data_IF_027620122686
#
_entry.id   IF_027620122686
#
_cell.length_a   1.000
_cell.length_b   1.000
_cell.length_c   1.000
_cell.angle_alpha   90.00
_cell.angle_beta   90.00
_cell.angle_gamma   90.00
#
_symmetry.space_group_name_H-M   'P 1'
#
loop_
_entity.id
_entity.type
_entity.pdbx_description
1 polymer ?
#
# COMPACT_ATOMS: atom_id res chain seq x y z
N UNK A 1 -7.55 26.33 38.81
CA UNK A 1 -8.85 25.71 37.62
C UNK A 1 -7.53 25.29 36.86
N UNK A 2 -7.14 24.31 36.74
CA UNK A 2 -5.81 24.39 35.24
C UNK A 2 -6.11 23.81 34.14
N UNK A 3 -5.84 24.86 33.26
CA UNK A 3 -6.53 25.00 31.75
C UNK A 3 -6.60 23.49 31.55
N UNK A 4 -7.61 23.39 30.57
CA UNK A 4 -7.93 21.75 29.92
C UNK A 4 -6.52 22.09 29.09
N UNK A 5 -6.35 20.70 29.24
CA UNK A 5 -5.25 20.15 28.45
C UNK A 5 -5.56 19.38 27.43
N UNK A 6 -5.83 19.80 26.78
CA UNK A 6 -6.07 19.04 25.20
C UNK A 6 -5.14 18.03 25.12
N UNK A 7 -5.91 16.79 25.05
CA UNK A 7 -5.35 15.39 25.11
C UNK A 7 -4.30 14.97 23.98
N UNK A 8 -3.57 14.86 24.38
CA UNK A 8 -2.44 15.12 22.82
C UNK A 8 -2.86 14.08 21.96
N UNK A 9 -3.96 14.70 20.66
CA UNK A 9 -4.24 13.87 19.83
C UNK A 9 -3.10 12.56 19.31
N UNK A 10 -2.93 11.44 19.29
CA UNK A 10 -2.23 10.65 19.21
C UNK A 10 -1.45 10.34 17.56
N UNK A 11 -0.76 9.69 17.78
CA UNK A 11 0.38 9.22 16.77
C UNK A 11 -0.15 10.23 15.03
N UNK A 12 0.23 11.28 14.78
CA UNK A 12 0.13 12.35 13.49
C UNK A 12 0.74 11.26 12.36
N UNK A 13 0.01 10.83 11.55
CA UNK A 13 0.38 9.88 10.24
C UNK A 13 0.50 10.72 9.17
N UNK A 14 1.49 10.43 8.58
CA UNK A 14 2.22 10.76 7.13
C UNK A 14 2.04 9.59 6.06
N UNK A 15 0.68 10.02 5.10
CA UNK A 15 0.38 8.96 4.66
C UNK A 15 1.25 9.44 2.60
N UNK A 16 1.56 10.45 2.69
CA UNK A 16 2.88 11.36 1.55
C UNK A 16 2.08 11.82 0.91
N UNK A 17 3.01 12.12 -0.30
CA UNK A 17 2.92 13.40 -1.12
C UNK A 17 2.38 13.18 -2.87
N UNK A 18 1.73 14.03 -2.92
CA UNK A 18 1.49 14.26 -4.33
C UNK A 18 1.56 15.21 -5.39
N UNK A 19 1.55 15.81 -6.61
CA UNK A 19 1.74 16.78 -7.49
C UNK A 19 -0.01 17.08 -7.68
N UNK A 20 -0.55 17.79 -7.57
CA UNK A 20 -1.91 18.54 -8.38
C UNK A 20 -1.35 19.92 -9.45
N UNK A 21 -1.93 20.49 -9.84
CA UNK A 21 -1.78 21.85 -10.84
C UNK A 21 -1.36 22.70 -9.88
N UNK A 22 -1.45 23.09 -8.68
CA UNK A 22 -1.36 24.26 -8.09
C UNK A 22 -0.35 24.11 -7.12
N UNK A 23 0.47 22.45 -6.93
CA UNK A 23 1.69 22.16 -6.59
C UNK A 23 1.63 20.95 -5.43
N UNK A 24 2.28 20.54 -4.94
CA UNK A 24 2.62 19.04 -4.08
C UNK A 24 1.87 19.41 -2.93
N UNK A 25 0.91 18.19 -2.81
CA UNK A 25 0.01 17.88 -2.08
C UNK A 25 0.33 17.27 -1.06
N UNK A 26 0.60 16.70 0.48
CA UNK A 26 0.79 16.27 1.27
C UNK A 26 0.03 16.06 2.45
N UNK A 27 -0.65 14.65 2.21
CA UNK A 27 -1.82 13.99 3.38
C UNK A 27 -1.09 13.62 4.50
N UNK A 28 -2.03 13.79 5.34
CA UNK A 28 -1.69 13.61 6.90
C UNK A 28 -2.88 13.35 7.42
N UNK A 29 -2.52 12.49 8.80
CA UNK A 29 -4.44 11.94 9.51
C UNK A 29 -3.68 12.23 10.57
N UNK A 30 -4.63 12.00 11.94
CA UNK A 30 -4.64 12.03 13.42
C UNK A 30 -6.38 11.36 13.37
N UNK A 31 -6.18 10.06 13.74
CA UNK A 31 -7.11 9.22 14.45
C UNK A 31 -8.45 9.23 12.90
N UNK A 32 -9.52 9.81 12.59
CA UNK A 32 -10.76 9.62 12.10
C UNK A 32 -10.06 11.04 10.79
N UNK A 33 -9.50 11.65 11.11
CA UNK A 33 -9.37 13.19 10.13
C UNK A 33 -8.18 13.37 9.64
N UNK A 34 -7.96 13.06 8.11
CA UNK A 34 -7.42 13.53 7.37
C UNK A 34 -7.37 15.03 6.98
N UNK A 35 -6.60 15.63 7.07
CA UNK A 35 -5.73 16.87 6.54
C UNK A 35 -5.21 16.93 5.09
N UNK A 36 -5.17 17.33 4.28
CA UNK A 36 -4.66 17.69 3.37
C UNK A 36 -4.16 19.20 3.13
N UNK A 37 -2.89 19.38 3.22
CA UNK A 37 -1.90 20.16 2.91
C UNK A 37 -1.05 20.55 1.66
N UNK A 38 -1.66 21.71 0.99
CA UNK A 38 -1.10 22.32 0.17
C UNK A 38 0.43 22.96 -0.24
N UNK A 39 1.42 22.85 -0.68
CA UNK A 39 2.64 23.83 -0.50
C UNK A 39 3.05 24.74 -1.83
N UNK A 40 3.69 25.59 -1.64
CA UNK A 40 4.14 26.31 -3.17
C UNK A 40 5.15 25.74 -3.57
N UNK A 41 5.63 24.29 -3.43
CA UNK A 41 6.93 24.69 -3.63
C UNK A 41 7.02 23.36 -5.21
N UNK A 42 7.53 24.20 -6.47
CA UNK A 42 7.92 23.39 -7.57
C UNK A 42 6.68 23.47 -8.89
N UNK A 43 6.63 24.64 -9.61
CA UNK A 43 6.18 25.04 -10.85
C UNK A 43 6.78 24.22 -11.83
N UNK A 44 6.79 22.86 -11.94
CA UNK A 44 7.50 22.19 -13.02
C UNK A 44 6.74 20.78 -13.12
N UNK A 45 7.06 20.26 -14.21
CA UNK A 45 6.84 19.05 -14.87
C UNK A 45 8.15 18.03 -14.23
N UNK A 46 7.85 17.31 -13.82
CA UNK A 46 9.09 16.26 -12.75
C UNK A 46 9.41 15.53 -14.25
N UNK A 47 9.92 15.42 -15.29
CA UNK A 47 10.79 15.80 -16.16
C UNK A 47 11.57 14.00 -15.78
N UNK A 48 12.16 13.86 -16.77
CA UNK A 48 13.80 12.60 -16.74
C UNK A 48 14.76 13.34 -16.02
N UNK A 49 15.18 14.64 -15.89
CA UNK A 49 16.10 15.11 -15.00
C UNK A 49 16.21 14.72 -14.05
N UNK A 50 17.21 14.04 -13.52
CA UNK A 50 17.62 13.41 -12.09
C UNK A 50 17.43 14.37 -10.88
N UNK A 51 18.45 16.03 -11.19
CA UNK A 51 18.05 16.99 -10.60
C UNK A 51 17.23 17.57 -10.14
N UNK A 52 15.93 17.92 -10.79
CA UNK A 52 14.96 18.48 -10.59
C UNK A 52 14.19 17.42 -9.65
N UNK A 53 14.75 15.81 -9.81
CA UNK A 53 13.77 14.55 -8.86
C UNK A 53 14.46 15.07 -8.03
N UNK A 54 15.64 15.50 -7.44
CA UNK A 54 16.46 15.45 -6.08
C UNK A 54 15.95 16.82 -5.35
N UNK A 55 16.17 18.21 -6.38
CA UNK A 55 15.11 19.24 -5.16
C UNK A 55 13.93 19.37 -4.90
N UNK A 56 12.65 18.28 -5.88
CA UNK A 56 11.69 18.44 -5.53
C UNK A 56 11.48 17.41 -4.61
N UNK A 57 12.88 16.38 -3.73
CA UNK A 57 12.26 15.24 -2.68
C UNK A 57 12.74 16.16 -1.57
N UNK A 58 14.13 17.26 -1.99
CA UNK A 58 14.52 18.19 -0.77
C UNK A 58 13.19 19.10 -0.01
N UNK A 59 12.70 19.35 -1.22
CA UNK A 59 11.43 20.27 -1.03
C UNK A 59 10.59 19.85 -0.59
N UNK A 60 10.21 18.42 -0.12
CA UNK A 60 9.21 17.78 -0.18
C UNK A 60 9.43 17.66 1.47
N UNK A 61 10.74 17.49 1.71
CA UNK A 61 11.22 17.38 2.94
C UNK A 61 11.41 18.56 3.84
N UNK A 62 11.71 19.28 3.42
CA UNK A 62 11.63 20.61 3.96
C UNK A 62 9.87 21.24 4.21
N UNK A 63 9.46 21.12 3.11
CA UNK A 63 7.46 21.56 3.43
C UNK A 63 7.36 20.68 4.66
N UNK A 64 7.59 19.07 4.86
CA UNK A 64 7.27 18.17 5.81
C UNK A 64 7.93 18.37 7.16
N UNK A 65 9.23 19.00 7.57
CA UNK A 65 9.29 19.75 8.80
C UNK A 65 8.94 20.67 9.19
N UNK A 66 8.70 22.02 8.32
CA UNK A 66 7.44 23.18 8.58
C UNK A 66 6.16 22.21 9.25
N UNK A 67 6.23 21.66 8.58
CA UNK A 67 3.92 21.01 9.04
C UNK A 67 4.43 20.24 10.34
N UNK A 68 5.76 19.83 10.57
CA UNK A 68 6.07 19.15 11.78
C UNK A 68 6.57 19.78 12.76
N UNK A 69 7.07 21.03 12.81
CA UNK A 69 6.89 22.04 13.67
C UNK A 69 5.50 22.60 13.95
N UNK A 70 4.45 22.25 13.18
CA UNK A 70 3.01 23.12 13.53
C UNK A 70 2.01 21.98 13.96
N UNK A 71 2.40 21.11 13.80
CA UNK A 71 1.45 20.00 14.21
C UNK A 71 1.04 20.08 15.50
N UNK A 72 1.05 20.59 16.61
CA UNK A 72 0.27 20.78 17.80
C UNK A 72 -0.37 22.07 17.79
N UNK A 73 -0.41 22.47 17.23
CA UNK A 73 -1.54 23.50 16.50
C UNK A 73 -2.14 23.30 15.57
N UNK A 74 -2.07 22.40 15.13
CA UNK A 74 -3.50 21.45 13.91
C UNK A 74 -4.56 21.49 14.42
N UNK A 75 -5.82 21.84 14.30
CA UNK A 75 -6.86 22.03 14.53
C UNK A 75 -7.62 20.41 13.73
N UNK A 76 -7.24 19.39 14.13
CA UNK A 76 -8.15 18.04 13.82
C UNK A 76 -9.74 17.93 13.48
N UNK A 77 -10.09 17.83 12.02
CA UNK A 77 -11.69 17.80 11.61
C UNK A 77 -12.23 19.31 11.41
N UNK A 78 -11.78 19.98 11.74
CA UNK A 78 -11.63 21.74 11.45
C UNK A 78 -12.02 21.83 9.74
N UNK A 79 -11.51 21.56 8.79
CA UNK A 79 -11.36 21.78 7.73
C UNK A 79 -10.77 20.42 7.27
N UNK A 80 -10.93 20.00 5.92
CA UNK A 80 -10.64 18.64 4.75
C UNK A 80 -8.85 19.39 3.94
N UNK A 81 -8.70 20.60 4.27
CA UNK A 81 -7.88 21.26 3.36
C UNK A 81 -6.49 22.28 4.42
N UNK A 82 -5.83 22.83 3.68
CA UNK A 82 -4.60 23.81 4.09
C UNK A 82 -4.01 24.28 3.08
N UNK A 83 -3.36 25.47 2.65
CA UNK A 83 -2.15 25.30 2.30
C UNK A 83 -1.16 26.19 3.12
N UNK A 84 0.04 25.49 2.71
CA UNK A 84 1.04 26.31 3.68
C UNK A 84 1.66 27.72 2.98
N UNK A 85 1.66 28.91 4.15
CA UNK A 85 2.19 29.58 3.12
C UNK A 85 3.00 30.97 3.84
N UNK A 86 4.14 30.99 3.01
CA UNK A 86 5.43 31.87 3.61
C UNK A 86 4.77 33.17 3.64
N UNK A 87 5.00 33.76 5.05
CA UNK A 87 4.95 35.13 5.10
C UNK A 87 6.02 36.04 4.99
N UNK A 88 6.13 37.59 5.06
CA UNK A 88 6.62 38.35 4.65
C UNK A 88 8.16 38.55 5.69
N UNK A 89 7.56 37.69 6.50
CA UNK A 89 8.88 37.79 8.07
C UNK A 89 9.54 36.56 7.92
N UNK A 90 9.40 35.82 6.67
CA UNK A 90 10.03 34.72 6.26
C UNK A 90 9.40 32.90 7.49
N UNK A 91 8.31 33.50 8.06
CA UNK A 91 7.86 32.65 8.81
C UNK A 91 6.95 31.49 8.09
N UNK A 92 6.31 30.60 8.64
CA UNK A 92 5.31 29.46 8.04
C UNK A 92 3.94 29.67 8.49
N UNK A 93 2.38 30.12 7.99
CA UNK A 93 1.62 29.31 8.50
C UNK A 93 0.33 28.73 7.88
N UNK A 94 -0.37 27.83 7.93
CA UNK A 94 -1.46 27.20 7.54
C UNK A 94 -2.52 28.04 7.70
N UNK A 95 -3.16 27.91 6.07
CA UNK A 95 -4.42 28.97 5.69
C UNK A 95 -5.15 27.93 5.39
N UNK A 96 -6.45 27.32 6.35
CA UNK A 96 -7.54 26.45 6.70
C UNK A 96 -8.36 26.77 5.29
N UNK A 97 -9.09 25.66 4.53
CA UNK A 97 -10.17 26.05 3.61
C UNK A 97 -10.64 24.32 3.92
N UNK A 98 -12.14 24.39 3.75
CA UNK A 98 -13.00 23.25 3.37
C UNK A 98 -12.83 23.56 1.75
N UNK A 99 -12.20 22.50 1.23
CA UNK A 99 -12.91 22.32 -0.17
C UNK A 99 -13.76 20.70 -0.50
N UNK A 100 -14.71 21.33 -0.87
CA UNK A 100 -15.47 20.25 -0.69
C UNK A 100 -15.44 19.63 -2.03
N UNK A 101 -15.84 18.11 -2.16
CA UNK A 101 -15.87 16.93 -3.20
C UNK A 101 -16.66 17.56 -4.23
N UNK A 102 -16.11 17.45 -5.34
CA UNK A 102 -17.28 18.09 -6.74
C UNK A 102 -18.32 16.87 -6.82
N UNK A 103 -19.64 17.03 -6.73
CA UNK A 103 -20.84 16.51 -6.88
C UNK A 103 -20.32 15.28 -8.12
N UNK A 104 -20.36 14.13 -8.03
CA UNK A 104 -20.54 13.49 -9.18
C UNK A 104 -21.72 12.74 -10.05
N UNK A 105 -21.91 13.05 -11.29
CA UNK A 105 -23.08 12.34 -12.00
C UNK A 105 -22.60 11.30 -12.96
N UNK A 106 -23.22 10.60 -11.63
CA UNK A 106 -22.75 8.77 -12.45
C UNK A 106 -24.20 8.05 -11.96
N UNK A 107 -24.28 6.50 -12.83
CA UNK A 107 -25.63 5.95 -12.80
C UNK A 107 -25.56 5.13 -11.60
N UNK A 108 -26.34 5.53 -10.49
CA UNK A 108 -27.03 4.42 -9.65
C UNK A 108 -27.51 3.59 -9.24
N UNK A 109 -26.83 2.28 -9.97
CA UNK A 109 -27.10 0.46 -10.15
C UNK A 109 -27.30 -0.07 -8.76
N UNK A 110 -26.43 0.39 -8.14
CA UNK A 110 -26.23 -0.13 -6.50
C UNK A 110 -26.35 0.61 -5.71
N UNK A 111 -26.42 -0.39 -4.32
CA UNK A 111 -27.48 0.55 -2.74
C UNK A 111 -26.50 1.58 -2.21
N UNK A 112 -26.79 2.51 -2.39
CA UNK A 112 -26.58 3.79 -1.56
C UNK A 112 -25.88 3.30 -0.28
N UNK A 113 -24.74 4.31 0.41
CA UNK A 113 -24.06 3.94 1.40
C UNK A 113 -23.70 5.07 2.10
N UNK A 114 -23.86 5.72 3.52
CA UNK A 114 -23.19 6.75 3.51
C UNK A 114 -21.94 5.98 4.51
N UNK A 115 -20.82 6.59 3.84
CA UNK A 115 -19.63 6.52 4.21
C UNK A 115 -19.33 6.67 5.84
N UNK A 116 -20.37 7.22 6.78
CA UNK A 116 -20.33 6.68 8.35
C UNK A 116 -21.25 5.43 8.69
N UNK A 117 -21.54 4.29 8.01
CA UNK A 117 -22.18 3.15 8.05
C UNK A 117 -20.24 2.42 7.79
N UNK A 118 -19.09 2.94 7.52
CA UNK A 118 -18.24 2.30 7.16
C UNK A 118 -17.20 2.65 8.02
N UNK A 119 -16.73 1.42 8.80
CA UNK A 119 -15.35 1.37 9.78
C UNK A 119 -14.34 1.66 9.03
N UNK A 120 -13.54 2.68 8.93
CA UNK A 120 -12.31 2.75 7.83
C UNK A 120 -11.48 2.10 8.44
N UNK A 121 -10.84 0.74 8.60
CA UNK A 121 -9.67 -0.03 9.63
C UNK A 121 -8.34 0.17 8.84
N UNK A 122 -7.89 0.55 7.41
CA UNK A 122 -7.22 0.12 6.83
C UNK A 122 -7.14 1.47 4.94
N UNK A 123 -6.58 2.13 4.90
CA UNK A 123 -5.74 3.22 3.70
C UNK A 123 -4.33 2.20 3.27
N UNK A 124 -5.09 2.10 1.93
CA UNK A 124 -3.71 1.49 0.80
C UNK A 124 -3.16 2.65 0.53
N UNK A 125 -3.29 3.36 -0.04
CA UNK A 125 -2.96 4.56 -0.60
C UNK A 125 -3.23 6.12 -0.25
N UNK A 126 -2.45 7.14 -0.86
CA UNK A 126 -2.75 8.53 0.12
C UNK A 126 -3.95 9.29 -0.49
N UNK A 127 -4.77 8.59 -1.66
CA UNK A 127 -5.76 9.53 -2.33
C UNK A 127 -7.16 8.93 -2.40
N UNK A 128 -7.47 8.09 -2.80
CA UNK A 128 -8.48 6.67 -2.77
C UNK A 128 -8.84 5.55 -2.56
N UNK A 129 -7.72 4.59 -2.58
CA UNK A 129 -8.31 3.55 -1.98
C UNK A 129 -7.70 2.91 -0.01
N UNK A 130 -8.74 2.55 0.54
CA UNK A 130 -9.11 2.16 1.63
C UNK A 130 -9.91 0.70 2.02
N UNK A 131 -9.57 -0.05 2.74
CA UNK A 131 -10.47 -1.04 3.36
C UNK A 131 -10.84 -0.75 4.76
N UNK A 132 -12.62 -1.53 5.01
CA UNK A 132 -13.34 -1.44 6.22
C UNK A 132 -14.23 -2.68 6.17
N UNK A 133 -15.11 -2.37 7.39
CA UNK A 133 -15.91 -3.48 7.88
C UNK A 133 -17.25 -2.26 7.59
N UNK A 134 -18.23 -2.74 6.71
CA UNK A 134 -19.40 -2.58 6.87
C UNK A 134 -20.72 -3.90 7.24
N UNK A 135 -21.24 -3.66 7.87
CA UNK A 135 -22.11 -4.62 8.47
C UNK A 135 -21.52 -5.83 8.49
N UNK A 136 -20.02 -5.75 9.38
CA UNK A 136 -19.67 -7.38 9.77
C UNK A 136 -18.82 -7.60 8.36
N UNK A 137 -18.83 -7.50 7.11
CA UNK A 137 -18.12 -7.85 6.11
C UNK A 137 -16.97 -7.27 5.67
N UNK A 138 -15.63 -7.64 5.58
CA UNK A 138 -14.50 -6.58 4.80
C UNK A 138 -14.73 -6.00 3.84
N UNK A 139 -14.70 -4.58 3.36
CA UNK A 139 -15.02 -4.04 2.33
C UNK A 139 -13.90 -3.49 1.63
N UNK A 140 -13.83 -3.25 0.09
CA UNK A 140 -12.73 -2.58 -0.42
C UNK A 140 -13.65 -1.31 -0.55
N UNK A 141 -12.19 -0.30 -0.68
CA UNK A 141 -13.55 1.18 -0.56
C UNK A 141 -12.34 2.03 -1.73
N UNK A 142 -13.11 2.34 -3.53
CA UNK A 142 -12.36 3.60 -4.28
C UNK A 142 -13.40 4.77 -3.38
N UNK A 143 -12.55 5.51 -2.68
CA UNK A 143 -13.84 6.63 -2.31
C UNK A 143 -12.58 8.41 -2.58
N UNK A 144 -13.45 9.65 -3.14
CA UNK A 144 -12.51 10.62 -3.30
C UNK A 144 -12.70 11.58 -2.29
N UNK A 145 -11.70 11.68 -1.29
CA UNK A 145 -11.55 12.95 -0.74
C UNK A 145 -11.31 14.21 -1.14
N UNK A 146 -10.10 14.09 -2.24
CA UNK A 146 -9.75 15.18 -3.10
C UNK A 146 -11.20 15.99 -3.66
N UNK A 147 -10.93 17.37 -4.08
CA UNK A 147 -11.45 18.17 -4.57
C UNK A 147 -11.67 18.01 -5.89
N UNK A 148 -10.20 17.51 -6.71
CA UNK A 148 -9.70 18.10 -7.70
C UNK A 148 -10.86 17.28 -8.81
N UNK A 149 -10.96 17.77 -9.96
CA UNK A 149 -12.05 17.39 -10.93
C UNK A 149 -11.66 15.92 -11.82
N UNK A 150 -10.15 15.76 -11.79
CA UNK A 150 -9.87 14.19 -12.46
C UNK A 150 -10.37 13.36 -11.79
N UNK A 151 -9.85 13.67 -10.28
CA UNK A 151 -9.99 12.58 -9.30
C UNK A 151 -12.04 12.25 -9.14
N UNK A 152 -12.81 13.26 -9.33
CA UNK A 152 -14.44 13.36 -9.64
C UNK A 152 -14.12 12.17 -10.99
N UNK A 153 -14.06 12.63 -12.39
CA UNK A 153 -14.25 12.19 -13.62
C UNK A 153 -13.72 10.96 -12.99
N UNK A 154 -12.44 10.02 -12.85
CA UNK A 154 -11.83 9.32 -12.55
C UNK A 154 -12.98 8.02 -11.21
N UNK A 155 -13.31 8.48 -10.12
CA UNK A 155 -14.43 7.76 -9.61
C UNK A 155 -15.86 7.59 -10.32
N UNK A 156 -15.86 8.51 -11.33
CA UNK A 156 -17.51 8.60 -12.03
C UNK A 156 -16.84 6.90 -13.23
N UNK A 157 -16.26 7.03 -13.60
CA UNK A 157 -15.55 5.86 -14.73
C UNK A 157 -15.50 4.97 -14.18
N UNK A 158 -15.06 4.65 -12.17
CA UNK A 158 -15.05 3.40 -11.70
C UNK A 158 -16.55 2.83 -11.45
N UNK A 159 -17.39 3.95 -11.49
CA UNK A 159 -18.50 3.08 -11.42
C UNK A 159 -19.65 2.90 -12.32
N UNK A 160 -18.59 3.50 -13.13
CA UNK A 160 -19.64 3.18 -14.82
C UNK A 160 -19.09 1.78 -15.22
N UNK A 161 -17.63 1.68 -14.92
CA UNK A 161 -16.83 0.61 -15.32
C UNK A 161 -17.46 -0.52 -14.81
N UNK A 162 -17.24 -0.21 -13.67
CA UNK A 162 -17.97 -1.47 -12.31
C UNK A 162 -18.82 -2.16 -12.96
N UNK A 163 -19.95 -0.83 -13.30
CA UNK A 163 -21.19 -1.75 -13.96
C UNK A 163 -21.36 -2.64 -15.17
N UNK A 164 -20.40 -2.03 -16.30
CA UNK A 164 -19.98 -2.84 -17.16
C UNK A 164 -19.18 -4.12 -16.60
N UNK A 165 -18.11 -4.61 -15.84
CA UNK A 165 -17.63 -5.76 -15.66
C UNK A 165 -18.15 -6.60 -14.93
N UNK A 166 -19.05 -5.71 -14.08
CA UNK A 166 -20.22 -6.45 -13.00
C UNK A 166 -21.28 -7.71 -13.83
N UNK A 167 -21.76 -6.44 -15.09
CA UNK A 167 -22.75 -7.57 -16.24
C UNK A 167 -22.21 -8.54 -16.89
N UNK A 168 -21.05 -8.15 -17.24
CA UNK A 168 -20.11 -9.31 -17.61
C UNK A 168 -19.66 -10.15 -16.87
N UNK A 169 -19.67 -9.95 -15.14
CA UNK A 169 -19.26 -11.06 -14.72
C UNK A 169 -17.94 -11.02 -14.47
N UNK A 170 -16.94 -10.42 -14.59
CA UNK A 170 -15.81 -9.95 -14.85
C UNK A 170 -14.96 -8.94 -13.82
N UNK A 171 -15.98 -8.45 -12.93
CA UNK A 171 -16.17 -7.53 -11.52
C UNK A 171 -16.07 -8.59 -10.16
N UNK A 172 -15.54 -8.20 -9.40
CA UNK A 172 -16.15 -8.43 -7.61
C UNK A 172 -17.29 -7.74 -7.54
N UNK A 173 -17.96 -8.24 -6.48
CA UNK A 173 -19.25 -8.15 -5.86
C UNK A 173 -19.04 -6.41 -5.35
N UNK A 174 -19.65 -5.32 -6.07
CA UNK A 174 -20.16 -4.32 -5.57
C UNK A 174 -21.14 -4.35 -4.60
N UNK A 175 -20.36 -3.62 -3.15
CA UNK A 175 -21.30 -3.80 -2.31
C UNK A 175 -22.56 -2.70 -2.29
N UNK A 176 -22.00 -1.77 -2.72
CA UNK A 176 -22.64 0.01 -3.01
C UNK A 176 -22.10 0.88 -3.51
N UNK A 177 -22.70 2.35 -3.98
CA UNK A 177 -21.71 3.42 -4.02
C UNK A 177 -22.17 4.35 -2.83
N UNK A 178 -20.57 4.63 -2.48
CA UNK A 178 -20.54 5.25 -1.39
C UNK A 178 -20.64 6.96 -1.58
N UNK A 179 -21.80 7.37 -0.57
CA UNK A 179 -22.06 8.64 -0.71
C UNK A 179 -21.42 9.49 1.00
N UNK A 180 -21.26 10.70 1.03
CA UNK A 180 -20.46 11.62 2.32
C UNK A 180 -21.85 12.93 2.15
N UNK A 181 -22.59 13.31 3.28
CA UNK A 181 -23.69 14.92 3.04
C UNK A 181 -24.26 14.21 1.85
N UNK A 182 -25.07 13.52 1.40
CA UNK A 182 -25.77 13.38 0.28
C UNK A 182 -25.19 13.37 -1.16
N UNK A 183 -23.61 13.63 -1.37
CA UNK A 183 -23.04 13.47 -2.43
C UNK A 183 -22.52 12.14 -2.73
N UNK A 184 -22.33 11.89 -4.07
CA UNK A 184 -21.85 10.28 -4.20
C UNK A 184 -20.23 10.97 -4.05
N UNK A 185 -19.11 10.19 -3.44
CA UNK A 185 -17.89 10.15 -2.79
C UNK A 185 -17.30 8.56 -3.68
N UNK A 186 -17.59 7.78 -3.87
CA UNK A 186 -16.94 6.52 -3.54
C UNK A 186 -17.75 5.54 -4.44
N UNK A 187 -16.87 4.07 -4.40
CA UNK A 187 -17.95 2.87 -4.54
C UNK A 187 -17.05 1.57 -3.54
N UNK A 188 -17.83 0.70 -3.65
CA UNK A 188 -17.36 -0.10 -2.17
C UNK A 188 -17.77 -1.66 -3.00
N UNK A 189 -16.59 -2.55 -2.88
CA UNK A 189 -16.45 -4.01 -3.49
C UNK A 189 -16.62 -4.60 -1.94
N UNK A 190 -16.54 -6.24 -2.37
CA UNK A 190 -15.69 -6.84 -1.80
C UNK A 190 -14.25 -7.13 -1.71
N UNK A 191 -13.55 -7.75 -0.39
CA UNK A 191 -12.81 -7.39 -0.67
C UNK A 191 -12.19 -8.23 -1.86
N UNK A 192 -11.09 -7.67 -2.65
CA UNK A 192 -10.42 -8.93 -3.74
C UNK A 192 -9.80 -9.97 -2.80
N UNK A 193 -10.20 -11.68 -3.27
CA UNK A 193 -10.01 -12.77 -3.16
C UNK A 193 -9.24 -13.69 -4.22
N UNK A 194 -7.95 -14.15 -4.70
CA UNK A 194 -7.66 -14.71 -5.29
C UNK A 194 -5.99 -14.71 -5.54
N UNK A 195 -5.67 -14.44 -6.83
CA UNK A 195 -4.06 -14.73 -6.63
C UNK A 195 -3.68 -13.79 -8.11
N UNK A 196 -2.45 -13.86 -8.31
CA UNK A 196 -2.11 -12.76 -9.56
C UNK A 196 -1.84 -13.93 -10.50
N UNK A 197 -1.69 -13.26 -11.51
CA UNK A 197 -1.65 -13.99 -13.43
C UNK A 197 -0.52 -14.56 -13.31
N UNK A 198 -0.70 -16.00 -13.51
CA UNK A 198 1.15 -16.26 -14.00
C UNK A 198 1.10 -17.53 -15.54
N UNK A 199 1.89 -17.80 -15.92
CA UNK A 199 1.82 -18.04 -17.66
C UNK A 199 1.38 -19.34 -18.08
N UNK A 200 0.67 -19.98 -17.33
CA UNK A 200 -0.54 -20.55 -17.37
C UNK A 200 -1.65 -20.59 -17.55
N UNK A 201 -2.11 -19.37 -17.24
CA UNK A 201 -3.45 -18.95 -16.93
C UNK A 201 -3.49 -18.21 -18.47
N UNK A 202 -2.62 -18.06 -19.52
CA UNK A 202 -2.63 -16.79 -20.58
C UNK A 202 -4.03 -17.74 -21.21
N UNK A 203 -4.26 -18.88 -21.38
CA UNK A 203 -5.65 -19.13 -22.16
C UNK A 203 -6.64 -18.33 -21.84
N UNK A 204 -6.82 -18.58 -20.51
CA UNK A 204 -8.39 -18.10 -19.75
C UNK A 204 -8.22 -16.17 -19.27
N UNK A 205 -7.18 -15.87 -19.97
CA UNK A 205 -7.12 -13.83 -19.99
C UNK A 205 -7.33 -14.14 -21.49
N UNK A 206 -6.72 -14.69 -22.71
CA UNK A 206 -7.34 -14.61 -23.95
C UNK A 206 -8.93 -14.85 -24.42
N UNK A 207 -9.11 -15.77 -23.89
CA UNK A 207 -10.55 -15.98 -23.58
C UNK A 207 -11.34 -14.93 -23.04
N UNK A 208 -11.07 -14.44 -21.98
CA UNK A 208 -11.83 -13.42 -21.19
C UNK A 208 -12.33 -12.10 -21.92
N UNK A 209 -10.37 -11.64 -22.31
CA UNK A 209 -10.35 -10.55 -23.19
C UNK A 209 -10.99 -10.48 -24.87
N UNK A 210 -11.35 -11.47 -25.33
CA UNK A 210 -12.03 -11.84 -26.66
C UNK A 210 -13.27 -11.51 -26.11
N UNK A 211 -14.24 -12.28 -25.13
CA UNK A 211 -15.42 -11.86 -25.04
C UNK A 211 -15.75 -10.24 -24.31
N UNK A 212 -14.83 -9.72 -23.62
CA UNK A 212 -15.17 -8.21 -23.42
C UNK A 212 -14.75 -7.65 -25.23
N UNK A 213 -14.05 -7.81 -25.84
CA UNK A 213 -14.05 -7.23 -27.11
C UNK A 213 -15.09 -7.48 -27.70
N UNK A 214 -15.29 -8.71 -27.82
CA UNK A 214 -16.96 -8.85 -28.11
C UNK A 214 -18.41 -8.15 -27.98
N UNK A 215 -18.33 -7.73 -26.38
CA UNK A 215 -19.41 -7.09 -25.43
C UNK A 215 -18.77 -5.40 -26.00
N UNK A 216 -17.87 -5.34 -27.01
CA UNK A 216 -17.43 -4.06 -27.25
C UNK A 216 -16.79 -3.20 -26.01
N UNK A 217 -16.36 -3.36 -24.63
CA UNK A 217 -15.34 -3.39 -24.01
C UNK A 217 -14.06 -3.34 -23.98
N UNK A 218 -13.54 -2.38 -23.81
CA UNK A 218 -11.63 -2.13 -23.78
C UNK A 218 -11.36 -1.78 -22.43
N UNK A 219 -11.42 -2.92 -21.44
CA UNK A 219 -10.59 -2.71 -20.18
C UNK A 219 -8.70 -2.19 -20.36
N UNK A 220 -8.53 -1.14 -20.02
CA UNK A 220 -6.65 -0.58 -20.26
C UNK A 220 -6.17 -0.91 -19.07
N UNK A 221 -6.72 -1.77 -18.35
CA UNK A 221 -5.75 -1.78 -17.16
C UNK A 221 -5.02 -2.95 -16.53
N UNK A 222 -4.40 -3.12 -17.78
CA UNK A 222 -3.74 -4.95 -17.83
C UNK A 222 -2.36 -4.18 -17.20
N UNK A 223 -2.07 -4.74 -16.05
CA UNK A 223 -0.77 -5.13 -15.23
C UNK A 223 -0.47 -6.30 -14.74
N UNK A 224 0.07 -6.38 -13.72
CA UNK A 224 0.81 -7.19 -13.00
C UNK A 224 -0.30 -7.92 -12.06
N UNK A 225 -0.72 -6.50 -11.60
CA UNK A 225 -1.73 -6.82 -10.13
C UNK A 225 -3.14 -6.69 -10.36
N UNK A 226 -3.61 -6.10 -11.13
CA UNK A 226 -4.90 -5.47 -11.48
C UNK A 226 -5.75 -7.00 -12.39
N UNK A 227 -5.51 -7.76 -12.37
CA UNK A 227 -6.12 -9.14 -13.13
C UNK A 227 -5.37 -10.43 -12.04
N UNK A 228 -6.48 -10.71 -11.58
CA UNK A 228 -7.13 -11.74 -10.24
C UNK A 228 -7.38 -13.07 -10.69
N UNK A 229 -7.04 -13.90 -10.93
CA UNK A 229 -7.22 -15.40 -11.07
C UNK A 229 -8.46 -15.55 -9.61
N UNK A 230 -9.51 -16.08 -10.03
CA UNK A 230 -10.39 -16.61 -8.74
C UNK A 230 -10.82 -17.95 -8.77
N UNK A 231 -11.93 -18.59 -7.73
CA UNK A 231 -12.15 -20.49 -8.26
C UNK A 231 -13.69 -20.30 -9.19
N UNK A 232 -13.92 -18.55 -9.51
CA UNK A 232 -15.07 -18.23 -10.10
C UNK A 232 -14.70 -17.81 -11.81
N UNK A 233 -13.09 -17.89 -11.70
CA UNK A 233 -12.04 -17.10 -13.17
C UNK A 233 -11.50 -16.09 -13.22
N UNK A 234 -11.50 -15.02 -14.04
CA UNK A 234 -10.63 -13.78 -14.51
C UNK A 234 -11.32 -12.63 -13.59
N UNK A 235 -11.07 -12.06 -12.77
CA UNK A 235 -11.84 -10.95 -12.00
C UNK A 235 -10.82 -9.44 -12.22
N UNK A 236 -10.87 -8.57 -12.75
CA UNK A 236 -10.97 -7.17 -13.46
C UNK A 236 -10.50 -6.00 -11.53
N UNK A 237 -9.24 -4.96 -11.39
CA UNK A 237 -9.35 -4.10 -10.80
C UNK A 237 -9.46 -2.80 -11.13
N UNK A 238 -10.00 -1.79 -10.79
CA UNK A 238 -9.33 -0.40 -11.48
C UNK A 238 -10.48 -0.14 -13.02
N UNK A 239 -11.49 -0.62 -12.32
CA UNK A 239 -12.72 -0.43 -13.80
C UNK A 239 -12.98 1.03 -14.29
N UNK A 240 -12.15 1.76 -13.74
CA UNK A 240 -12.01 3.14 -14.13
C UNK A 240 -11.12 3.06 -15.95
N UNK A 241 -10.66 2.20 -15.41
CA UNK A 241 -9.58 1.27 -17.28
C UNK A 241 -10.48 1.33 -18.13
N UNK A 242 -11.87 0.75 -17.68
CA UNK A 242 -12.99 0.76 -18.90
C UNK A 242 -13.09 1.75 -19.52
N UNK A 243 -12.84 1.24 -20.85
CA UNK A 243 -13.76 1.74 -21.90
C UNK A 243 -15.02 0.74 -22.93
N UNK A 244 -15.99 1.43 -23.00
CA UNK A 244 -17.48 0.77 -24.06
C UNK A 244 -17.53 1.87 -25.04
N UNK A 245 -17.91 0.84 -26.47
CA UNK A 245 -18.06 1.27 -27.55
C UNK A 245 -19.11 1.06 -28.05
N UNK A 246 -19.77 1.88 -29.19
CA UNK A 246 -21.06 2.22 -29.96
C UNK A 246 -20.92 1.42 -30.87
N UNK A 247 -21.90 0.84 -31.56
CA UNK A 247 -22.43 -0.33 -32.36
C UNK A 247 -21.73 0.10 -33.71
N UNK A 248 -21.53 2.00 -34.33
CA UNK A 248 -20.74 2.61 -35.17
C UNK A 248 -19.23 2.49 -34.91
N UNK A 249 -18.76 2.29 -33.75
CA UNK A 249 -17.14 2.37 -33.21
C UNK A 249 -16.19 1.39 -33.47
N UNK A 250 -16.71 -0.12 -34.63
CA UNK A 250 -15.92 -0.90 -35.17
C UNK A 250 -14.67 -0.90 -35.32
N UNK A 251 -14.26 0.22 -36.28
CA UNK A 251 -12.76 0.72 -36.32
C UNK A 251 -11.51 1.03 -34.88
N UNK A 252 -12.33 1.43 -33.92
CA UNK A 252 -12.00 1.77 -32.86
C UNK A 252 -11.88 1.13 -31.36
N UNK A 253 -12.99 0.16 -31.97
CA UNK A 253 -13.00 -1.44 -30.93
C UNK A 253 -11.95 -2.55 -31.36
N UNK A 254 -11.64 -2.08 -32.74
CA UNK A 254 -10.78 -3.42 -32.76
C UNK A 254 -8.87 -2.47 -32.58
N UNK A 255 -8.99 -0.74 -33.00
CA UNK A 255 -7.99 0.11 -32.62
C UNK A 255 -7.52 -0.07 -31.11
N UNK A 256 -8.19 -0.11 -30.39
CA UNK A 256 -8.08 0.36 -29.10
C UNK A 256 -7.99 -1.76 -28.44
N UNK A 257 -8.93 -2.64 -28.84
CA UNK A 257 -8.39 -4.17 -28.59
C UNK A 257 -6.53 -4.10 -29.01
N UNK A 258 -6.12 -4.16 -29.93
CA UNK A 258 -4.96 -4.38 -29.97
C UNK A 258 -3.54 -3.90 -29.01
N UNK A 259 -3.84 -2.39 -28.94
CA UNK A 259 -3.15 -1.87 -28.41
C UNK A 259 -2.82 -1.75 -26.62
N UNK A 260 -4.50 -1.91 -26.34
CA UNK A 260 -5.13 -2.56 -24.86
C UNK A 260 -4.96 -3.90 -24.70
N UNK A 261 -5.59 -4.86 -24.87
CA UNK A 261 -5.72 -6.01 -24.82
C UNK A 261 -4.43 -7.08 -25.72
N UNK A 262 -4.10 -7.12 -26.91
CA UNK A 262 -3.41 -8.19 -27.66
C UNK A 262 -1.72 -7.82 -27.26
N UNK A 263 -1.87 -6.90 -27.69
CA UNK A 263 0.04 -6.06 -27.75
C UNK A 263 0.83 -6.29 -26.01
N UNK A 264 -0.77 -5.90 -25.01
CA UNK A 264 -0.23 -6.43 -23.75
C UNK A 264 -0.03 -7.21 -22.94
N UNK A 265 -1.25 -8.21 -23.49
CA UNK A 265 -1.38 -9.78 -23.12
C UNK A 265 -0.09 -10.25 -23.36
N UNK A 266 0.07 -10.02 -24.54
CA UNK A 266 1.44 -10.84 -25.38
C UNK A 266 3.14 -10.46 -25.31
N UNK A 267 2.74 -9.00 -24.31
CA UNK A 267 3.81 -8.45 -23.46
C UNK A 267 3.94 -9.11 -22.41
N UNK A 268 2.74 -9.86 -21.48
CA UNK A 268 2.98 -10.10 -19.96
C UNK A 268 2.98 -11.23 -20.16
N UNK A 269 2.84 -12.36 -21.00
CA UNK A 269 2.87 -12.99 -20.86
C UNK A 269 4.64 -13.85 -21.50
N UNK A 270 5.40 -12.87 -22.30
CA UNK A 270 6.54 -13.03 -22.29
C UNK A 270 7.45 -12.70 -21.11
N UNK A 271 6.81 -11.72 -20.64
CA UNK A 271 7.89 -11.87 -19.41
C UNK A 271 6.97 -12.64 -18.41
N UNK A 272 6.35 -13.36 -18.36
CA UNK A 272 6.23 -14.55 -17.27
C UNK A 272 6.27 -15.96 -17.97
N UNK A 273 7.03 -15.99 -18.77
CA UNK A 273 7.62 -17.34 -19.74
C UNK A 273 8.63 -17.18 -19.18
N UNK A 274 9.89 -16.18 -18.49
CA UNK A 274 10.64 -16.51 -18.04
C UNK A 274 10.98 -16.12 -16.45
N UNK A 275 9.88 -15.54 -15.71
CA UNK A 275 9.92 -15.57 -14.31
C UNK A 275 8.54 -15.83 -13.75
N UNK A 276 8.19 -16.51 -13.06
CA UNK A 276 7.03 -16.39 -12.38
C UNK A 276 6.68 -14.81 -11.76
N UNK A 277 5.60 -14.52 -11.46
CA UNK A 277 4.56 -13.16 -10.96
C UNK A 277 4.99 -13.49 -9.39
N UNK A 278 5.60 -12.43 -9.22
CA UNK A 278 6.03 -12.55 -7.35
C UNK A 278 5.28 -11.32 -6.78
N UNK A 279 4.57 -10.26 -7.36
CA UNK A 279 3.57 -9.30 -7.00
C UNK A 279 3.13 -9.38 -5.79
N UNK A 280 3.15 -9.11 -4.54
CA UNK A 280 1.47 -9.04 -4.00
C UNK A 280 0.54 -8.62 -4.70
N UNK A 281 -0.92 -9.29 -3.80
CA UNK A 281 -2.36 -8.39 -4.27
C UNK A 281 -1.94 -6.93 -3.20
N UNK A 282 -2.51 -5.92 -3.71
CA UNK A 282 -2.76 -4.59 -2.71
C UNK A 282 -2.81 -4.79 -1.26
N UNK A 283 -3.81 -6.14 -0.92
CA UNK A 283 -3.93 -5.97 0.51
C UNK A 283 -2.84 -6.65 1.08
N UNK A 284 -1.68 -6.94 0.36
CA UNK A 284 -0.95 -7.72 1.09
C UNK A 284 0.52 -7.02 1.56
N UNK A 285 0.24 -5.42 0.62
CA UNK A 285 1.17 -4.44 0.62
C UNK A 285 0.71 -3.47 1.82
N UNK A 286 1.34 -3.53 3.10
CA UNK A 286 1.68 -2.27 4.07
C UNK A 286 1.80 -0.83 3.24
N UNK A 287 0.78 -0.13 3.50
CA UNK A 287 0.51 1.07 2.72
C UNK A 287 1.70 2.30 3.35
N UNK A 288 2.28 2.76 2.91
CA UNK A 288 3.21 3.96 3.51
C UNK A 288 2.41 5.09 4.42
N UNK A 289 2.87 4.58 5.61
CA UNK A 289 2.32 5.72 6.69
C UNK A 289 3.89 5.76 7.38
N UNK A 290 4.07 7.12 7.34
CA UNK A 290 5.37 7.75 8.71
C UNK A 290 4.39 8.64 9.70
N UNK A 291 4.92 7.46 11.13
CA UNK A 291 4.97 8.31 11.99
C UNK A 291 5.03 9.72 12.24
N UNK A 292 5.07 10.83 12.36
CA UNK A 292 5.70 12.47 12.39
C UNK A 292 5.35 12.54 13.91
N UNK A 293 6.74 12.50 14.62
CA UNK A 293 6.53 13.08 16.03
C UNK A 293 6.58 14.83 16.41
N UNK A 294 5.66 15.24 17.48
CA UNK A 294 6.02 16.80 17.25
C UNK A 294 6.76 16.98 18.20
N UNK A 295 7.41 18.24 17.57
CA UNK A 295 8.26 19.26 18.30
C UNK A 295 8.18 19.84 19.57
N UNK A 296 8.58 19.67 20.96
CA UNK A 296 9.91 18.88 20.91
C UNK A 296 10.17 17.79 21.56
N UNK A 297 10.12 16.83 20.82
CA UNK A 297 9.56 15.60 21.28
C UNK A 297 11.43 14.90 21.08
N UNK A 298 11.83 14.86 22.96
CA UNK A 298 12.60 15.05 23.53
C UNK A 298 13.54 13.74 23.21
N UNK A 299 12.41 12.36 22.77
CA UNK A 299 12.99 10.92 23.15
C UNK A 299 12.36 10.54 21.91
N UNK A 300 11.91 10.90 20.52
CA UNK A 300 11.31 10.00 19.62
C UNK A 300 12.18 10.35 18.19
N UNK A 301 13.28 9.27 18.36
CA UNK A 301 13.89 9.41 16.60
C UNK A 301 12.67 8.69 15.55
N UNK A 302 12.76 9.41 14.50
CA UNK A 302 11.84 8.96 13.46
C UNK A 302 12.15 7.30 13.01
N UNK A 303 11.43 6.82 13.26
CA UNK A 303 11.30 5.58 12.94
C UNK A 303 10.40 5.17 11.75
N UNK A 304 12.10 5.56 10.52
CA UNK A 304 12.08 4.67 9.47
C UNK A 304 11.65 3.28 9.31
N UNK A 305 10.14 3.02 9.28
CA UNK A 305 10.25 1.60 9.13
C UNK A 305 11.31 0.79 8.33
N UNK A 306 11.58 -0.04 8.46
CA UNK A 306 12.38 -1.11 7.34
C UNK A 306 11.83 -1.64 6.12
N UNK A 307 10.36 -1.49 5.99
CA UNK A 307 9.09 -1.51 5.16
C UNK A 307 9.36 -0.55 4.15
N UNK A 308 9.08 0.48 4.64
CA UNK A 308 10.08 1.76 4.16
C UNK A 308 11.25 1.66 3.46
N UNK A 309 11.88 1.27 3.97
CA UNK A 309 12.93 0.88 3.40
C UNK A 309 13.32 0.15 2.11
N UNK A 310 12.72 -1.20 2.17
CA UNK A 310 12.19 -2.09 1.66
C UNK A 310 11.34 -1.58 0.10
N UNK A 311 10.65 -0.66 0.40
CA UNK A 311 9.78 0.56 -0.94
C UNK A 311 10.74 1.16 -1.54
N UNK A 312 11.52 1.90 -0.86
CA UNK A 312 12.51 2.80 -1.66
C UNK A 312 13.37 1.62 -2.10
N UNK A 313 13.72 0.24 -1.91
CA UNK A 313 14.86 -0.52 -2.63
C UNK A 313 13.80 -1.55 -3.74
N UNK A 314 12.29 -1.40 -3.78
CA UNK A 314 11.68 -1.76 -4.74
C UNK A 314 11.63 0.13 -5.72
N UNK A 315 11.24 0.91 -5.54
CA UNK A 315 11.17 2.13 -5.96
C UNK A 315 12.68 1.88 -6.91
N UNK A 316 13.70 1.77 -5.96
CA UNK A 316 15.45 1.81 -6.73
C UNK A 316 15.86 0.83 -7.68
N UNK A 317 14.67 -0.70 -7.64
CA UNK A 317 15.03 -1.95 -8.33
C UNK A 317 14.47 -1.40 -9.72
N UNK A 318 12.88 -0.87 -9.87
CA UNK A 318 12.91 -0.56 -10.96
C UNK A 318 13.14 0.86 -11.28
N UNK A 319 14.06 1.82 -10.77
CA UNK A 319 14.47 2.61 -11.34
C UNK A 319 15.75 2.30 -11.78
N UNK A 320 16.20 1.35 -11.50
CA UNK A 320 17.94 0.97 -11.56
C UNK A 320 18.02 -0.07 -13.22
N UNK A 321 16.60 -0.85 -13.14
CA UNK A 321 16.67 -1.41 -14.41
C UNK A 321 16.19 -0.23 -15.54
N UNK A 322 16.07 0.68 -15.34
CA UNK A 322 15.65 2.02 -16.52
C UNK A 322 16.97 2.70 -16.67
N UNK A 323 17.85 2.68 -15.57
CA UNK A 323 19.21 3.37 -15.85
C UNK A 323 20.59 2.50 -15.24
N UNK A 324 20.83 1.63 -15.72
CA UNK A 324 22.39 0.97 -14.00
C UNK A 324 23.66 1.76 -14.09
N UNK A 325 23.71 3.08 -15.50
CA UNK A 325 24.98 3.63 -14.99
C UNK A 325 25.15 4.84 -14.01
N UNK A 326 24.24 5.54 -13.42
CA UNK A 326 23.81 6.37 -12.68
C UNK A 326 24.33 6.37 -11.34
N UNK A 327 23.72 4.75 -10.39
CA UNK A 327 24.15 4.51 -9.31
C UNK A 327 25.03 3.93 -8.68
N UNK A 328 26.23 4.73 -7.75
CA UNK A 328 26.99 3.87 -7.76
C UNK A 328 27.10 2.91 -6.41
N UNK A 329 27.19 1.79 -6.85
CA UNK A 329 27.27 0.59 -5.31
C UNK A 329 27.58 0.85 -3.80
N UNK A 330 28.77 1.75 -4.43
CA UNK A 330 29.76 2.29 -2.95
C UNK A 330 28.85 3.10 -2.32
N UNK A 331 28.35 4.00 -2.87
CA UNK A 331 27.58 5.25 -2.15
C UNK A 331 26.65 4.23 -1.22
N UNK A 332 25.58 3.80 -2.37
CA UNK A 332 24.27 2.79 -1.40
C UNK A 332 25.25 2.25 0.06
N UNK A 333 26.23 1.00 -0.20
CA UNK A 333 26.77 0.14 0.23
C UNK A 333 27.32 1.10 1.74
N UNK A 334 27.61 2.32 1.70
CA UNK A 334 27.82 2.99 2.91
C UNK A 334 26.77 3.05 3.68
N UNK A 335 25.25 3.64 3.05
CA UNK A 335 24.03 4.08 3.71
C UNK A 335 23.59 3.21 4.38
N UNK A 336 23.36 1.86 3.39
CA UNK A 336 23.04 0.54 3.92
C UNK A 336 23.36 -0.30 5.30
N UNK A 337 25.28 0.47 5.04
CA UNK A 337 26.23 -0.26 6.35
C UNK A 337 25.59 0.73 7.61
N UNK A 338 25.23 1.88 7.63
CA UNK A 338 25.62 2.97 8.28
C UNK A 338 23.96 2.22 9.05
N UNK A 339 23.10 2.35 8.09
CA UNK A 339 21.59 1.77 8.44
C UNK A 339 22.16 0.54 9.43
N UNK A 340 22.17 -0.13 9.07
CA UNK A 340 22.42 -1.54 9.10
C UNK A 340 22.98 -1.56 10.92
N UNK A 341 24.18 -0.95 10.48
CA UNK A 341 25.45 -0.94 12.04
C UNK A 341 24.23 0.21 13.09
N UNK A 342 23.42 0.78 12.80
CA UNK A 342 22.68 1.23 13.61
C UNK A 342 21.16 0.62 14.18
N UNK A 343 20.82 -0.35 13.38
CA UNK A 343 20.07 -1.88 13.68
C UNK A 343 20.78 -3.03 14.46
N UNK A 344 22.04 -3.44 14.01
CA UNK A 344 23.10 -4.01 14.93
C UNK A 344 23.21 -3.76 15.68
N UNK A 345 23.51 -2.45 16.36
CA UNK A 345 23.65 -1.90 17.63
C UNK A 345 22.84 -1.43 18.57
N UNK A 346 21.67 -1.96 18.14
CA UNK A 346 20.83 -2.27 19.04
C UNK A 346 19.99 -3.56 19.16
N UNK A 347 20.53 -4.27 18.21
CA UNK A 347 20.35 -5.73 18.66
C UNK A 347 21.41 -6.53 19.31
N UNK A 348 22.51 -5.50 19.41
CA UNK A 348 23.71 -6.04 20.48
C UNK A 348 23.45 -6.23 21.92
N UNK A 349 22.32 -5.02 22.64
CA UNK A 349 22.01 -4.25 23.34
C UNK A 349 20.82 -5.44 24.12
N UNK A 350 19.89 -6.56 23.19
CA UNK A 350 19.01 -7.06 23.25
C UNK A 350 19.90 -8.96 23.35
N UNK A 351 20.77 -9.23 23.48
CA UNK A 351 21.29 -10.21 23.38
C UNK A 351 21.03 -11.04 24.57
N UNK A 352 20.09 -12.12 23.55
CA UNK A 352 19.05 -13.31 24.40
C UNK A 352 20.65 -14.55 24.41
N UNK A 353 20.46 -15.07 25.41
CA UNK A 353 21.33 -16.51 26.04
C UNK A 353 20.44 -17.38 25.53
N UNK A 354 20.65 -17.49 24.07
CA UNK A 354 20.41 -19.08 23.59
C UNK A 354 22.17 -19.66 23.62
N UNK A 355 21.45 -20.12 25.04
CA UNK A 355 22.40 -21.94 25.08
C UNK A 355 22.09 -22.85 23.57
N UNK A 356 23.30 -23.28 23.18
CA UNK A 356 23.08 -24.50 22.15
C UNK A 356 22.82 -25.84 22.77
N UNK A 357 21.92 -26.21 23.27
CA UNK A 357 21.98 -27.54 23.89
C UNK A 357 21.64 -28.69 22.87
N UNK A 358 22.58 -28.88 21.89
CA UNK A 358 22.86 -30.11 21.37
C UNK A 358 22.98 -31.23 21.67
N UNK A 359 22.59 -32.49 21.81
CA UNK A 359 22.64 -33.56 22.10
C UNK A 359 23.68 -34.37 20.94
N UNK A 360 24.32 -34.84 21.17
CA UNK A 360 25.83 -35.88 20.11
C UNK A 360 25.04 -36.65 19.68
N UNK A 361 25.62 -36.78 17.84
CA UNK A 361 25.68 -38.04 17.18
C UNK A 361 26.89 -37.97 16.24
N UNK A 362 27.36 -39.29 17.13
CA UNK A 362 28.95 -38.88 16.39
C UNK A 362 29.25 -40.51 14.63
N UNK A 363 29.74 -39.30 13.99
CA UNK A 363 30.43 -39.90 13.08
C UNK A 363 31.71 -39.75 12.60
N UNK A 364 33.18 -40.46 12.84
CA UNK A 364 34.15 -39.91 12.34
C UNK A 364 34.60 -40.09 10.91
N UNK A 365 34.97 -39.13 10.65
CA UNK A 365 36.23 -39.54 8.89
C UNK A 365 37.27 -38.15 9.35
N UNK A 366 38.66 -38.95 8.92
CA UNK A 366 40.02 -38.35 9.34
C UNK A 366 40.59 -37.68 7.76
N UNK A 367 41.77 -37.32 7.87
CA UNK A 367 42.90 -36.76 6.71
C UNK A 367 42.54 -35.52 6.67
N UNK A 368 43.95 -34.28 6.89
CA UNK A 368 45.03 -34.57 7.02
C UNK A 368 45.54 -33.71 6.08
N UNK A 369 46.79 -32.68 7.08
CA UNK A 369 47.88 -32.27 6.47
C UNK A 369 48.14 -31.31 5.62
N UNK A 370 48.60 -30.30 5.46
CA UNK A 370 49.55 -29.37 6.22
C UNK A 370 49.20 -28.02 5.97
N UNK A 371 50.19 -26.90 6.62
CA UNK A 371 51.16 -26.42 6.77
C UNK A 371 51.49 -25.04 8.01
N UNK A 372 52.14 -24.39 7.65
CA UNK A 372 52.42 -23.68 8.48
C UNK A 372 52.19 -21.96 8.36
N UNK A 373 52.59 -20.95 8.74
CA UNK A 373 53.32 -20.42 10.06
C UNK A 373 53.14 -19.22 10.90
N UNK A 374 53.35 -19.94 12.31
CA UNK A 374 53.92 -18.97 12.92
C UNK A 374 53.52 -17.33 12.99
N UNK A 375 52.84 -16.37 13.86
CA UNK A 375 53.81 -15.33 14.66
C UNK A 375 52.63 -15.26 15.86
N UNK A 376 53.24 -14.49 16.77
CA UNK A 376 53.16 -14.16 18.09
C UNK A 376 51.90 -13.15 18.47
N UNK A 377 51.28 -13.90 20.16
CA UNK A 377 50.43 -13.27 21.14
C UNK A 377 49.90 -11.78 21.87
N UNK A 378 49.62 -12.05 22.30
CA UNK A 378 49.26 -11.19 23.75
C UNK A 378 47.71 -10.28 22.68
N UNK A 379 46.76 -9.79 23.79
CA UNK A 379 46.50 -10.08 25.37
C UNK A 379 45.26 -10.29 25.64
N UNK A 380 44.68 -10.63 26.91
CA UNK A 380 43.64 -10.95 27.09
C UNK A 380 43.03 -9.87 28.55
N UNK A 381 42.21 -9.36 28.58
CA UNK A 381 41.52 -9.22 30.01
C UNK A 381 40.37 -9.74 30.70
N UNK A 382 40.03 -10.31 31.49
CA UNK A 382 39.49 -11.30 32.33
C UNK A 382 37.91 -10.77 32.61
N UNK A 383 37.19 -11.84 32.25
CA UNK A 383 35.72 -11.39 32.55
C UNK A 383 35.56 -11.54 33.88
N UNK A 384 34.63 -11.18 35.09
CA UNK A 384 34.37 -11.34 36.41
C UNK A 384 32.97 -11.66 36.59
N UNK A 385 32.55 -12.38 36.47
CA UNK A 385 31.22 -13.58 36.82
C UNK A 385 30.89 -12.81 38.11
N UNK A 386 29.73 -12.70 38.82
CA UNK A 386 28.97 -12.44 39.48
C UNK A 386 27.49 -13.58 39.70
N UNK A 387 27.05 -14.27 39.90
CA UNK A 387 26.16 -15.35 40.57
C UNK A 387 24.98 -14.75 41.07
N UNK A 388 23.83 -14.48 40.47
CA UNK A 388 22.60 -14.67 41.37
C UNK A 388 21.57 -15.48 41.39
N UNK A 389 20.72 -15.89 41.97
CA UNK A 389 19.63 -17.11 41.19
C UNK A 389 18.30 -16.66 40.19
N UNK A 390 18.10 -17.72 39.79
CA UNK A 390 17.13 -17.36 38.80
C UNK A 390 15.90 -18.20 39.57
N UNK A 391 14.72 -17.00 39.51
CA UNK A 391 13.59 -17.80 40.10
C UNK A 391 12.87 -18.43 38.66
N UNK A 392 12.18 -19.18 38.81
CA UNK A 392 11.10 -20.21 38.28
C UNK A 392 9.98 -19.45 38.17
N UNK A 393 9.38 -18.84 36.46
CA UNK A 393 8.07 -19.07 36.65
C UNK A 393 7.63 -19.69 35.12
N UNK A 394 6.56 -20.24 35.28
CA UNK A 394 6.40 -21.20 34.02
C UNK A 394 5.24 -20.47 33.01
N UNK A 395 5.61 -20.53 31.66
CA UNK A 395 4.86 -19.80 30.84
C UNK A 395 3.81 -20.70 30.69
N UNK A 396 2.41 -20.26 30.67
CA UNK A 396 1.20 -20.85 30.44
C UNK A 396 0.99 -20.81 28.74
N UNK A 397 0.76 -21.75 27.69
CA UNK A 397 0.57 -21.87 26.64
C UNK A 397 -1.13 -21.19 26.18
N UNK A 398 -0.61 -20.00 25.56
CA UNK A 398 -2.10 -19.26 25.04
C UNK A 398 -2.48 -20.42 23.67
N UNK A 399 -3.95 -20.69 23.67
CA UNK A 399 -4.42 -21.40 22.83
C UNK A 399 -5.08 -20.48 21.92
N UNK A 400 -4.71 -20.52 20.59
CA UNK A 400 -5.40 -19.81 19.27
C UNK A 400 -7.11 -20.64 19.30
N UNK A 401 -7.84 -19.25 19.24
CA UNK A 401 -9.53 -20.09 19.37
C UNK A 401 -10.13 -20.56 18.47
N UNK A 402 -9.33 -21.02 17.02
CA UNK A 402 -10.08 -21.01 15.31
C UNK A 402 -9.45 -22.38 14.72
N UNK A 403 -8.98 -23.55 15.67
CA UNK A 403 -9.14 -24.98 15.49
C UNK A 403 -10.55 -25.67 15.23
N UNK A 404 -10.83 -25.99 13.93
CA UNK A 404 -11.99 -26.38 13.61
C UNK A 404 -11.46 -27.72 13.17
N UNK A 405 -11.90 -28.97 13.46
CA UNK A 405 -11.62 -30.32 13.31
C UNK A 405 -12.78 -30.50 11.75
N UNK A 406 -12.31 -31.37 11.37
CA UNK A 406 -12.60 -31.83 9.71
C UNK A 406 -14.18 -32.87 10.22
N UNK A 407 -15.34 -32.12 10.19
CA UNK A 407 -16.53 -32.96 10.05
C UNK A 407 -16.90 -33.70 8.73
N UNK A 408 -17.37 -35.33 9.14
CA UNK A 408 -17.36 -36.38 8.09
C UNK A 408 -18.66 -35.75 7.40
N UNK A 409 -19.20 -36.31 6.34
CA UNK A 409 -20.42 -35.99 5.35
C UNK A 409 -21.29 -37.05 5.99
N UNK A 410 -22.66 -36.47 6.39
CA UNK A 410 -23.41 -37.20 6.40
C UNK A 410 -24.54 -37.27 5.00
N UNK A 411 -24.95 -38.84 4.80
CA UNK A 411 -25.65 -39.53 3.77
C UNK A 411 -26.64 -38.66 4.07
N UNK A 412 -27.65 -38.31 3.33
CA UNK A 412 -29.12 -38.01 3.01
C UNK A 412 -29.66 -39.60 2.49
N UNK A 413 -30.96 -39.85 2.84
CA UNK A 413 -31.38 -41.27 2.64
C UNK A 413 -32.77 -40.22 1.74
N UNK A 414 -33.30 -40.95 0.74
CA UNK A 414 -34.85 -40.00 0.05
C UNK A 414 -35.64 -41.36 0.73
N UNK A 415 -36.68 -40.45 0.67
CA UNK A 415 -37.56 -40.95 0.95
C UNK A 415 -39.22 -41.00 0.10
N UNK A 416 -40.22 -41.86 -0.46
CA UNK A 416 -40.78 -41.76 -1.69
C UNK A 416 -41.79 -41.23 -1.81
N UNK A 417 -42.60 -40.64 -3.15
CA UNK A 417 -43.50 -40.02 -3.71
C UNK A 417 -44.95 -40.37 -2.74
N UNK A 418 -46.19 -39.83 -2.38
CA UNK A 418 -47.24 -39.78 -2.53
C UNK A 418 -48.14 -38.92 -3.01
N UNK A 419 -48.83 -39.06 -4.20
CA UNK A 419 -49.96 -38.86 -4.25
C UNK A 419 -50.03 -37.62 -5.20
#
# INVERSE_FOLDING_TARGET
MDAPTKPSPPDVVYFGVFNDRDGPIHVFRCESYTLTIQTRSFLGQLGQNSERRQEYRDNTAFDVEIIQTMLGSIEWGRTNYAYLVRESSGSYRLMYRNKVPRPLTCHLWAPTVDIKEIDVTRWLDQRIYREGIWRGREVNLKIMDSPESWVADMVSSEIDGARTLTALGYSFEVLGIVTSNGGVVGIMYEIPVGRVVQYHDRAALYDAFADLQKHRVVYRGITTTNVIITDKGVRLLDASTVLVFGEDEDEDLERYGETWHWERLAKLFEEYKQRPNVMPLAREVNAYKMVIPRLPSLYRELILDPEIIVVAMLEYRFKKQLDPARYSQRQWQVALRMAMKKVDGRLASSSWDIQPSFVGSESSRTLSDTSGDVYSALDKPRTVNRSIPRLRVTAEVAFHPYSRSKARPIRRILAPDLS
#
